data_IF_936215694875
#
_entry.id   IF_936215694875
#
_cell.length_a   1.000
_cell.length_b   1.000
_cell.length_c   1.000
_cell.angle_alpha   90.00
_cell.angle_beta   90.00
_cell.angle_gamma   90.00
#
_symmetry.space_group_name_H-M   'P 1'
#
loop_
_entity.id
_entity.type
_entity.pdbx_description
1 polymer ?
#
# COMPACT_ATOMS: atom_id res chain seq x y z
N UNK A 1 51.56 36.17 -54.01
CA UNK A 1 51.03 34.88 -54.75
C UNK A 1 50.05 34.56 -53.38
N UNK A 2 48.64 34.43 -54.15
CA UNK A 2 47.52 33.90 -53.09
C UNK A 2 47.70 32.67 -52.45
N UNK A 3 46.92 32.66 -51.27
CA UNK A 3 46.57 31.47 -50.88
C UNK A 3 45.49 31.94 -49.71
N UNK A 4 43.92 32.55 -50.00
CA UNK A 4 42.73 31.51 -50.02
C UNK A 4 42.30 31.45 -48.47
N UNK A 5 41.83 31.73 -48.09
CA UNK A 5 40.92 31.66 -46.82
C UNK A 5 39.67 30.74 -47.30
N UNK A 6 39.92 29.58 -47.00
CA UNK A 6 38.22 29.12 -46.99
C UNK A 6 37.76 28.56 -45.78
N UNK A 7 36.66 29.36 -45.53
CA UNK A 7 35.59 29.31 -44.37
C UNK A 7 34.63 28.56 -44.72
N UNK A 8 34.41 27.26 -44.59
CA UNK A 8 33.20 26.47 -44.18
C UNK A 8 32.30 26.69 -43.41
N UNK A 9 30.89 27.19 -43.63
CA UNK A 9 29.93 27.19 -42.97
C UNK A 9 29.10 25.69 -42.65
N UNK A 10 29.28 24.94 -41.95
CA UNK A 10 28.40 24.42 -41.86
C UNK A 10 27.00 23.99 -41.33
N UNK A 11 25.83 24.17 -41.75
CA UNK A 11 24.49 24.39 -41.05
C UNK A 11 24.03 22.70 -41.11
N UNK A 12 24.24 22.43 -39.59
CA UNK A 12 23.30 21.69 -39.41
C UNK A 12 21.56 22.31 -39.10
N UNK A 13 20.92 21.67 -40.00
CA UNK A 13 19.34 21.30 -39.65
C UNK A 13 19.22 19.92 -38.29
N UNK A 14 18.60 20.88 -37.15
CA UNK A 14 17.95 20.02 -36.03
C UNK A 14 16.95 19.44 -36.57
N UNK A 15 16.73 18.46 -37.00
CA UNK A 15 14.95 17.60 -36.90
C UNK A 15 15.06 17.46 -35.11
N UNK A 16 14.04 18.13 -35.06
CA UNK A 16 13.22 18.14 -33.72
C UNK A 16 12.40 16.70 -34.16
N UNK A 17 12.44 15.61 -33.93
CA UNK A 17 11.77 14.00 -33.83
C UNK A 17 11.20 14.56 -32.35
N UNK A 18 9.93 14.88 -32.81
CA UNK A 18 8.76 14.84 -31.57
C UNK A 18 8.18 13.17 -31.60
N UNK A 19 8.96 12.13 -30.63
CA UNK A 19 8.41 11.27 -29.97
C UNK A 19 7.09 11.45 -29.18
N UNK A 20 6.37 11.44 -30.05
CA UNK A 20 4.61 11.10 -29.64
C UNK A 20 4.96 9.51 -28.64
N UNK A 21 4.72 9.69 -27.27
CA UNK A 21 4.88 8.65 -26.46
C UNK A 21 3.33 8.07 -26.50
N UNK A 22 3.31 7.04 -28.02
CA UNK A 22 2.48 6.22 -27.82
C UNK A 22 1.85 5.68 -26.15
N UNK A 23 0.68 6.25 -25.93
CA UNK A 23 -0.02 5.67 -24.07
C UNK A 23 -0.68 4.01 -24.87
N UNK A 24 0.22 3.30 -24.35
CA UNK A 24 0.00 1.66 -24.56
C UNK A 24 -1.41 1.83 -23.76
N UNK A 25 -2.28 1.49 -24.51
CA UNK A 25 -3.99 1.16 -23.05
C UNK A 25 -3.08 0.13 -22.66
N UNK A 26 -3.97 -0.03 -21.47
CA UNK A 26 -3.83 -0.63 -20.20
C UNK A 26 -4.52 -1.88 -20.70
N UNK A 27 -4.31 -2.99 -20.42
CA UNK A 27 -5.26 -4.46 -20.87
C UNK A 27 -6.98 -4.00 -20.11
N UNK A 28 -8.03 -5.03 -20.58
CA UNK A 28 -9.23 -4.33 -19.64
C UNK A 28 -8.65 -5.06 -18.51
N UNK A 29 -9.92 -4.42 -17.81
CA UNK A 29 -9.65 -5.11 -15.77
C UNK A 29 -10.23 -6.75 -16.46
N UNK A 30 -9.47 -7.59 -15.26
CA UNK A 30 -10.06 -8.68 -14.80
C UNK A 30 -11.54 -8.89 -14.04
N UNK A 31 -12.50 -9.59 -14.99
CA UNK A 31 -13.70 -9.71 -14.34
C UNK A 31 -13.40 -10.37 -12.48
N UNK A 32 -12.25 -11.40 -13.07
CA UNK A 32 -12.33 -12.38 -11.74
C UNK A 32 -12.11 -11.42 -10.06
N UNK A 33 -11.56 -9.85 -10.18
CA UNK A 33 -10.58 -9.25 -9.01
C UNK A 33 -12.24 -8.59 -8.75
N UNK A 34 -13.49 -8.82 -9.45
CA UNK A 34 -14.74 -7.80 -8.83
C UNK A 34 -15.00 -8.62 -7.63
N UNK A 35 -15.19 -7.90 -6.66
CA UNK A 35 -15.86 -8.46 -5.33
C UNK A 35 -15.57 -7.28 -4.56
N UNK A 36 -16.43 -7.75 -2.95
CA UNK A 36 -16.60 -7.09 -1.48
C UNK A 36 -14.71 -7.24 -1.19
N UNK A 37 -14.20 -6.10 -1.16
CA UNK A 37 -12.54 -6.21 -0.46
C UNK A 37 -12.81 -5.54 0.24
N UNK A 38 -13.37 -6.10 1.63
CA UNK A 38 -13.02 -5.30 3.15
C UNK A 38 -11.21 -5.17 3.42
N UNK A 39 -10.98 -3.84 3.78
CA UNK A 39 -10.19 -3.11 4.14
C UNK A 39 -9.87 -2.26 5.25
N UNK A 40 -8.74 -2.05 5.98
CA UNK A 40 -8.51 -1.33 7.26
C UNK A 40 -8.19 0.02 6.96
N UNK A 41 -8.74 0.74 8.03
CA UNK A 41 -8.18 1.92 8.04
C UNK A 41 -7.17 2.06 8.96
N UNK A 42 -6.39 3.27 8.95
CA UNK A 42 -4.95 3.14 9.69
C UNK A 42 -4.86 4.77 9.82
N UNK A 43 -4.42 5.43 10.86
CA UNK A 43 -3.83 6.58 10.15
C UNK A 43 -2.49 7.20 10.75
N UNK A 44 -1.83 8.28 10.53
CA UNK A 44 -1.05 8.94 11.05
C UNK A 44 -0.75 10.28 10.56
N UNK A 45 -0.76 10.84 11.69
CA UNK A 45 -0.91 12.49 11.78
C UNK A 45 -2.48 12.44 11.39
N UNK A 46 -2.70 13.42 10.06
CA UNK A 46 -3.63 14.28 9.54
C UNK A 46 -4.50 12.90 8.65
N UNK A 47 -3.16 12.03 8.08
CA UNK A 47 -3.48 11.22 6.82
C UNK A 47 -3.71 10.03 7.34
N UNK A 48 -4.89 9.42 6.64
CA UNK A 48 -5.72 8.24 6.39
C UNK A 48 -5.05 7.35 5.47
N UNK A 49 -4.74 6.14 5.70
CA UNK A 49 -4.47 4.78 4.83
C UNK A 49 -5.46 3.87 5.01
N UNK A 50 -5.47 3.14 3.59
CA UNK A 50 -6.23 1.47 3.87
C UNK A 50 -5.53 0.54 3.33
N UNK A 51 -5.69 -0.46 3.69
CA UNK A 51 -5.19 -1.82 3.40
C UNK A 51 -5.99 -3.22 3.41
N UNK A 52 -6.12 -3.77 2.06
CA UNK A 52 -6.79 -4.82 2.46
C UNK A 52 -6.86 -5.65 3.05
N UNK A 53 -7.76 -6.35 3.66
CA UNK A 53 -7.91 -7.66 3.89
C UNK A 53 -7.58 -9.18 2.33
N UNK A 54 -6.08 -8.63 2.08
CA UNK A 54 -5.30 -9.69 1.67
C UNK A 54 -5.51 -11.60 1.88
N UNK A 55 -5.74 -12.00 0.69
CA UNK A 55 -6.29 -13.57 0.78
C UNK A 55 -5.18 -14.01 -0.60
N UNK A 56 -5.03 -15.57 -0.30
CA UNK A 56 -4.17 -16.41 -1.45
C UNK A 56 -4.79 -16.65 -2.27
N UNK A 57 -6.40 -16.09 -2.28
CA UNK A 57 -7.05 -16.39 -3.33
C UNK A 57 -7.87 -15.33 -3.89
N UNK A 58 -8.55 -15.02 -5.60
CA UNK A 58 -9.21 -14.45 -5.73
C UNK A 58 -10.28 -14.58 -4.84
N UNK A 59 -11.12 -13.30 -5.07
CA UNK A 59 -11.10 -11.76 -5.61
C UNK A 59 -9.59 -10.72 -4.97
N UNK A 60 -9.20 -11.63 -4.09
CA UNK A 60 -8.17 -10.51 -2.53
C UNK A 60 -6.73 -10.97 -3.03
N UNK A 61 -6.42 -11.86 -4.06
CA UNK A 61 -4.97 -12.00 -4.30
C UNK A 61 -3.78 -10.66 -4.30
N UNK A 62 -3.92 -9.60 -3.98
CA UNK A 62 -3.45 -8.74 -3.79
C UNK A 62 -3.40 -7.68 -2.42
N UNK A 63 -1.99 -7.55 -1.93
CA UNK A 63 -1.45 -7.03 -0.86
C UNK A 63 -1.77 -5.41 -1.74
N UNK A 64 -2.52 -4.54 -1.02
CA UNK A 64 -2.95 -3.39 -1.05
C UNK A 64 -2.23 -1.91 0.24
N UNK A 65 -1.69 -1.10 -0.42
CA UNK A 65 -1.92 -0.01 0.63
C UNK A 65 -1.94 1.59 -0.32
N UNK A 66 -3.14 1.94 0.24
CA UNK A 66 -3.58 3.11 -0.27
C UNK A 66 -3.64 4.74 0.64
N UNK A 67 -3.21 5.43 0.02
CA UNK A 67 -3.77 6.92 1.07
C UNK A 67 -5.38 7.17 0.79
N UNK A 68 -5.96 7.39 1.49
CA UNK A 68 -8.02 7.94 1.25
C UNK A 68 -7.38 9.43 1.41
N UNK A 69 -8.67 10.18 0.92
CA UNK A 69 -8.52 11.57 1.23
C UNK A 69 -9.62 11.57 2.13
N UNK A 70 -9.17 12.40 3.21
CA UNK A 70 -9.86 12.55 4.53
C UNK A 70 -11.18 13.39 3.79
N UNK A 71 -12.07 12.94 3.93
CA UNK A 71 -13.14 13.70 3.74
C UNK A 71 -13.72 14.89 5.08
N UNK A 72 -13.59 14.92 6.13
CA UNK A 72 -13.79 15.74 7.66
C UNK A 72 -13.16 15.24 8.57
N UNK A 73 -13.20 16.48 9.79
CA UNK A 73 -12.41 15.73 11.00
C UNK A 73 -12.73 14.93 11.85
N UNK A 74 -14.41 14.73 11.41
CA UNK A 74 -15.09 13.61 12.44
C UNK A 74 -14.37 12.19 12.30
N UNK A 75 -14.37 12.21 10.66
CA UNK A 75 -14.05 10.54 10.53
C UNK A 75 -12.35 10.84 10.37
N UNK A 76 -10.95 11.58 10.39
CA UNK A 76 -10.50 11.23 10.93
C UNK A 76 -9.86 11.11 12.42
N UNK A 77 -11.19 12.11 13.75
CA UNK A 77 -11.34 11.08 14.43
C UNK A 77 -11.70 9.87 15.08
N UNK A 78 -12.83 9.55 14.35
CA UNK A 78 -12.88 8.39 14.04
C UNK A 78 -11.73 6.82 14.15
N UNK A 79 -10.65 7.42 12.92
CA UNK A 79 -9.98 6.74 12.79
C UNK A 79 -8.82 6.57 13.56
N UNK A 80 -8.62 7.72 14.19
CA UNK A 80 -7.29 7.80 15.52
C UNK A 80 -7.55 6.91 16.99
N UNK A 81 -8.79 7.90 17.23
CA UNK A 81 -9.10 7.24 18.06
C UNK A 81 -10.01 5.89 18.75
N UNK A 82 -10.10 4.97 17.72
CA UNK A 82 -10.71 3.72 18.04
C UNK A 82 -8.68 2.96 17.46
N UNK A 83 -9.18 1.69 18.27
CA UNK A 83 -8.11 0.72 17.71
C UNK A 83 -8.07 0.16 16.66
N UNK A 84 -9.36 0.29 15.99
CA UNK A 84 -9.34 -1.11 14.71
C UNK A 84 -10.28 -0.62 14.47
N UNK A 85 -10.36 0.31 12.72
CA UNK A 85 -11.59 0.68 12.13
C UNK A 85 -11.47 -0.51 10.50
N UNK A 86 -12.45 -0.98 10.32
CA UNK A 86 -12.68 -1.93 9.03
C UNK A 86 -13.63 -1.12 7.98
N UNK A 87 -13.72 -1.27 7.06
CA UNK A 87 -14.77 -0.99 5.72
C UNK A 87 -15.10 -2.17 4.96
N UNK A 88 -16.61 -1.61 5.18
CA UNK A 88 -17.24 -3.30 4.11
C UNK A 88 -17.82 -2.64 2.84
N UNK A 89 -16.66 -2.35 1.96
CA UNK A 89 -17.87 -1.75 0.44
C UNK A 89 -18.15 -2.33 0.06
N UNK A 90 -19.24 -1.77 -0.92
CA UNK A 90 -19.86 -2.25 -2.30
C UNK A 90 -18.80 -3.13 -3.32
N UNK A 91 -19.26 -3.95 -3.85
CA UNK A 91 -18.51 -4.68 -4.40
C UNK A 91 -17.66 -3.42 -6.15
N UNK A 92 -16.63 -3.85 -6.08
CA UNK A 92 -15.47 -3.13 -6.97
C UNK A 92 -14.51 -3.41 -7.18
N UNK A 93 -13.81 -3.78 -8.58
CA UNK A 93 -12.59 -4.41 -9.16
C UNK A 93 -11.47 -3.59 -8.50
N UNK A 94 -11.03 -4.77 -8.34
CA UNK A 94 -9.64 -4.22 -6.82
C UNK A 94 -8.17 -3.91 -7.85
N UNK A 95 -8.80 -4.79 -9.12
CA UNK A 95 -7.43 -3.83 -9.69
C UNK A 95 -7.14 -2.71 -10.26
N UNK A 96 -8.60 -2.06 -9.92
CA UNK A 96 -8.49 -0.31 -10.13
C UNK A 96 -7.51 0.00 -9.04
N UNK A 97 -7.52 0.10 -7.94
CA UNK A 97 -6.52 0.29 -7.02
C UNK A 97 -5.03 -0.76 -7.32
N UNK A 98 -5.04 -1.56 -7.90
CA UNK A 98 -3.66 -1.90 -8.55
C UNK A 98 -2.90 -1.45 -9.19
N UNK A 99 -3.68 -1.14 -10.14
CA UNK A 99 -3.10 0.10 -11.74
C UNK A 99 -2.99 1.47 -10.72
N UNK A 100 -3.19 2.34 -9.68
CA UNK A 100 -3.18 3.39 -8.85
C UNK A 100 -3.82 4.24 -9.69
N UNK A 101 -4.96 4.24 -10.07
CA UNK A 101 -6.53 4.58 -9.98
C UNK A 101 -7.17 5.59 -9.14
N UNK A 102 -7.23 6.45 -9.49
CA UNK A 102 -8.26 7.32 -7.91
C UNK A 102 -9.53 6.59 -7.81
N UNK A 103 -9.84 6.16 -7.16
CA UNK A 103 -11.27 5.07 -6.98
C UNK A 103 -12.38 6.08 -5.98
N UNK A 104 -13.37 5.88 -6.17
CA UNK A 104 -14.30 6.49 -5.25
C UNK A 104 -15.28 5.05 -4.91
N UNK A 105 -15.29 4.57 -4.03
CA UNK A 105 -16.33 4.00 -3.44
C UNK A 105 -16.84 4.09 -2.36
N UNK A 106 -18.25 3.21 -2.29
CA UNK A 106 -19.09 3.68 -1.56
C UNK A 106 -18.81 2.56 -0.18
N UNK A 107 -19.03 2.43 1.02
CA UNK A 107 -18.44 1.55 2.37
C UNK A 107 -19.81 1.88 3.60
N UNK A 108 -19.90 0.66 4.24
CA UNK A 108 -20.06 0.70 5.19
C UNK A 108 -18.97 0.84 6.31
N UNK A 109 -18.27 1.22 7.59
CA UNK A 109 -17.78 1.87 8.18
C UNK A 109 -18.12 1.29 9.56
N UNK A 110 -16.91 0.66 10.38
CA UNK A 110 -17.29 -0.60 11.58
C UNK A 110 -15.90 -0.24 12.49
N UNK A 111 -16.00 0.25 13.52
CA UNK A 111 -15.78 0.11 14.97
C UNK A 111 -15.66 -1.24 15.44
N UNK A 112 -13.85 -1.95 14.97
CA UNK A 112 -13.66 -3.18 15.03
C UNK A 112 -13.87 -4.09 13.96
N UNK A 113 -13.99 -5.56 13.69
CA UNK A 113 -13.64 -5.94 12.45
C UNK A 113 -15.08 -6.12 11.86
N UNK A 114 -15.73 -5.53 11.01
CA UNK A 114 -16.70 -6.36 10.16
C UNK A 114 -17.46 -7.34 9.97
N UNK A 115 -16.79 -8.69 9.70
CA UNK A 115 -17.01 -9.94 9.86
C UNK A 115 -17.25 -10.82 11.15
N UNK A 116 -16.70 -9.96 11.95
CA UNK A 116 -16.68 -10.50 13.76
C UNK A 116 -17.62 -9.84 14.39
N UNK A 117 -17.13 -8.62 15.18
CA UNK A 117 -17.51 -8.14 15.98
C UNK A 117 -17.70 -6.76 16.30
N UNK A 118 -17.39 -6.14 14.63
CA UNK A 118 -17.30 -4.88 14.34
C UNK A 118 -18.82 -3.71 14.53
N UNK A 119 -19.28 -3.15 15.34
CA UNK A 119 -19.87 -2.04 15.61
C UNK A 119 -20.23 -1.34 14.08
N UNK A 120 -21.46 -1.07 13.40
CA UNK A 120 -21.40 -0.22 12.57
C UNK A 120 -21.77 1.61 13.09
N UNK A 121 -20.58 1.81 12.17
CA UNK A 121 -20.57 3.97 12.66
C UNK A 121 -20.99 4.42 11.60
N UNK A 122 -20.61 4.08 10.36
CA UNK A 122 -21.62 5.05 9.12
C UNK A 122 -21.90 4.17 8.23
N UNK A 123 -23.42 3.95 7.80
CA UNK A 123 -23.50 3.52 6.36
C UNK A 123 -23.63 3.99 5.26
N UNK A 124 -22.98 3.35 3.96
CA UNK A 124 -23.05 4.24 2.86
C UNK A 124 -22.12 5.39 2.54
N UNK A 125 -21.18 5.31 3.56
CA UNK A 125 -19.87 6.56 3.32
C UNK A 125 -19.18 6.17 1.89
N UNK A 126 -19.08 7.55 0.88
CA UNK A 126 -18.31 7.63 0.28
C UNK A 126 -16.37 7.42 0.60
N UNK A 127 -15.55 6.95 0.28
CA UNK A 127 -14.00 6.83 0.46
C UNK A 127 -14.13 6.91 -0.46
N UNK A 128 -12.76 8.09 -0.96
CA UNK A 128 -11.97 8.50 -2.38
C UNK A 128 -10.66 7.87 -1.88
N UNK A 129 -10.00 6.54 -2.53
CA UNK A 129 -8.72 6.31 -2.74
C UNK A 129 -7.35 7.02 -3.57
N UNK A 130 -7.10 8.03 -3.36
CA UNK A 130 -6.50 9.40 -3.71
C UNK A 130 -5.27 8.70 -4.37
N UNK A 131 -4.32 7.92 -3.92
CA UNK A 131 -2.80 7.30 -4.18
C UNK A 131 -2.44 6.14 -3.75
N UNK A 132 -2.21 4.98 -4.72
CA UNK A 132 -1.38 3.94 -4.15
C UNK A 132 -0.36 4.34 -4.32
N UNK A 133 0.46 3.44 -2.51
CA UNK A 133 1.45 3.54 -1.66
C UNK A 133 2.12 2.15 -2.39
N UNK A 134 1.25 1.03 -2.56
CA UNK A 134 1.89 -0.43 -2.42
C UNK A 134 1.09 -1.29 -2.88
N UNK A 135 1.32 -2.21 -3.91
CA UNK A 135 0.31 -3.19 -4.76
C UNK A 135 1.61 -4.09 -5.03
N UNK A 136 0.93 -5.14 -4.55
CA UNK A 136 2.17 -6.52 -5.08
C UNK A 136 0.96 -7.91 -4.75
N UNK A 137 0.79 -8.61 -6.04
CA UNK A 137 0.78 -9.84 -6.13
C UNK A 137 0.91 -11.01 -5.16
N UNK A 138 0.07 -11.64 -4.35
CA UNK A 138 -0.18 -13.23 -3.77
C UNK A 138 0.71 -14.02 -4.50
N UNK A 139 1.71 -14.08 -5.53
CA UNK A 139 2.03 -15.14 -6.75
C UNK A 139 3.19 -15.58 -6.29
N UNK A 140 3.81 -16.18 -6.47
CA UNK A 140 4.50 -16.83 -6.46
C UNK A 140 5.69 -16.65 -5.24
N UNK A 141 5.06 -16.82 -4.39
CA UNK A 141 5.31 -16.47 -3.09
C UNK A 141 6.47 -17.30 -2.23
N UNK A 142 7.60 -16.62 -1.48
CA UNK A 142 8.41 -17.32 -0.87
C UNK A 142 7.78 -18.22 0.28
N UNK A 143 8.78 -19.10 0.57
CA UNK A 143 8.17 -20.72 1.48
C UNK A 143 8.18 -19.69 2.89
N UNK A 144 7.27 -20.32 3.86
CA UNK A 144 7.15 -19.57 5.14
C UNK A 144 8.27 -19.69 6.10
N UNK A 145 8.65 -18.71 6.43
CA UNK A 145 10.31 -19.13 7.16
C UNK A 145 10.40 -17.93 8.37
N UNK A 146 11.44 -18.26 9.33
CA UNK A 146 11.77 -17.25 10.24
C UNK A 146 12.20 -16.01 9.66
N UNK A 147 12.64 -16.06 8.66
CA UNK A 147 13.28 -14.82 7.71
C UNK A 147 11.77 -13.69 7.55
N UNK A 148 11.61 -12.35 8.12
CA UNK A 148 10.63 -11.77 7.77
C UNK A 148 11.44 -10.86 6.79
N UNK A 149 10.67 -10.50 5.82
CA UNK A 149 11.01 -9.29 4.58
C UNK A 149 10.17 -7.99 4.62
N UNK A 150 10.56 -7.04 4.36
CA UNK A 150 9.28 -6.04 4.26
C UNK A 150 9.69 -4.88 3.56
N UNK A 151 7.95 -4.67 2.82
CA UNK A 151 8.25 -3.63 2.07
C UNK A 151 8.30 -1.97 2.37
N UNK A 152 9.53 -1.04 2.10
CA UNK A 152 9.24 0.21 2.35
C UNK A 152 8.98 1.16 1.50
N UNK A 153 7.93 1.66 2.22
CA UNK A 153 6.89 2.78 1.69
C UNK A 153 7.28 4.36 1.87
N UNK A 154 7.94 5.12 1.20
CA UNK A 154 8.33 6.50 1.55
C UNK A 154 6.96 7.26 1.20
N UNK A 155 7.11 8.21 2.62
CA UNK A 155 6.08 9.52 3.12
C UNK A 155 6.42 10.61 2.66
N UNK A 156 7.55 10.91 3.14
CA UNK A 156 8.41 12.34 2.62
C UNK A 156 9.89 11.40 3.06
N UNK A 157 10.45 12.21 3.35
CA UNK A 157 12.20 12.42 3.73
C UNK A 157 12.63 11.31 4.91
N UNK A 158 11.57 11.02 5.81
CA UNK A 158 12.04 10.53 7.00
C UNK A 158 11.28 9.65 7.32
N UNK A 159 9.57 9.95 6.56
CA UNK A 159 8.72 8.85 7.16
C UNK A 159 8.84 7.45 6.36
N UNK A 160 8.10 6.51 6.73
CA UNK A 160 8.01 5.06 6.35
C UNK A 160 6.68 4.66 6.74
N UNK A 161 6.16 3.77 6.19
CA UNK A 161 5.81 2.51 6.32
C UNK A 161 6.09 1.13 5.53
N UNK A 162 6.67 0.59 6.63
CA UNK A 162 6.89 -0.93 6.22
C UNK A 162 5.90 -1.58 6.30
N UNK A 163 5.94 -2.80 5.54
CA UNK A 163 4.76 -3.82 4.71
C UNK A 163 5.06 -5.15 4.95
N UNK A 164 4.77 -5.82 5.56
CA UNK A 164 5.17 -7.59 5.87
C UNK A 164 5.22 -7.65 4.66
N UNK A 165 6.10 -8.87 3.17
CA UNK A 165 6.02 -9.03 2.26
C UNK A 165 5.40 -10.70 2.94
N UNK A 166 4.34 -10.72 2.62
CA UNK A 166 3.16 -12.09 2.83
C UNK A 166 3.99 -13.03 1.86
N UNK A 167 4.12 -14.60 2.68
CA UNK A 167 4.80 -15.59 2.45
C UNK A 167 3.73 -16.62 2.43
N UNK A 168 4.05 -18.02 2.11
CA UNK A 168 3.30 -18.82 1.74
C UNK A 168 2.89 -19.50 3.12
N UNK A 169 2.02 -19.54 3.61
CA UNK A 169 1.50 -20.38 4.78
C UNK A 169 1.93 -20.74 5.50
N UNK A 170 2.29 -20.88 6.84
CA UNK A 170 1.29 -19.63 7.76
C UNK A 170 2.40 -18.55 7.90
N UNK A 171 1.56 -17.33 7.78
CA UNK A 171 2.10 -16.21 7.37
C UNK A 171 1.33 -15.06 8.07
N UNK A 172 1.45 -13.70 8.05
CA UNK A 172 0.66 -12.51 8.63
C UNK A 172 1.06 -11.25 7.90
N UNK A 173 -0.07 -10.39 7.83
CA UNK A 173 -0.04 -9.00 7.68
C UNK A 173 0.52 -7.96 8.73
N UNK A 174 1.16 -7.46 8.57
CA UNK A 174 1.73 -6.26 9.48
C UNK A 174 2.55 -5.36 8.86
N UNK A 175 1.55 -4.00 9.57
CA UNK A 175 1.77 -2.62 8.78
C UNK A 175 2.37 -1.76 10.21
N UNK A 176 3.45 -1.31 9.71
CA UNK A 176 4.24 -0.59 10.72
C UNK A 176 4.91 0.93 10.64
N UNK A 177 4.42 2.05 11.28
CA UNK A 177 4.93 3.11 10.74
C UNK A 177 6.20 3.54 11.32
N UNK A 178 7.03 4.22 11.00
CA UNK A 178 8.81 4.10 11.61
C UNK A 178 8.86 5.75 11.25
N UNK A 179 8.89 6.69 12.01
CA UNK A 179 10.29 8.08 11.75
C UNK A 179 11.81 7.43 11.54
N UNK A 180 12.41 7.73 10.47
CA UNK A 180 13.60 6.85 9.99
C UNK A 180 14.70 8.28 10.72
N UNK A 181 14.49 7.91 12.31
CA UNK A 181 16.28 8.40 12.87
C UNK A 181 17.15 7.91 12.67
N UNK A 182 17.25 6.78 11.90
CA UNK A 182 18.49 5.81 12.12
C UNK A 182 17.99 4.68 11.09
N UNK A 183 19.15 4.04 10.55
CA UNK A 183 19.12 2.71 9.87
C UNK A 183 18.26 1.72 9.90
N UNK A 184 17.21 1.34 9.21
CA UNK A 184 15.83 0.02 9.81
C UNK A 184 16.66 -0.65 8.74
N UNK A 185 16.02 -1.66 9.35
CA UNK A 185 16.69 -3.21 8.90
C UNK A 185 14.93 -3.50 7.50
N UNK A 186 15.08 -3.97 6.48
CA UNK A 186 13.89 -4.31 5.63
C UNK A 186 13.99 -6.07 6.12
N UNK A 187 14.87 -6.63 6.33
CA UNK A 187 14.84 -8.10 6.77
C UNK A 187 15.74 -8.47 7.58
N UNK A 188 14.91 -9.32 8.71
CA UNK A 188 15.23 -9.95 9.85
C UNK A 188 14.63 -11.42 10.40
N UNK A 189 15.60 -11.91 11.07
CA UNK A 189 15.30 -13.25 11.80
C UNK A 189 14.36 -12.87 13.35
N UNK A 190 13.34 -13.85 12.60
CA UNK A 190 12.26 -13.76 14.16
C UNK A 190 12.79 -15.44 14.85
N UNK A 191 11.61 -15.10 16.66
CA UNK A 191 11.82 -16.46 16.91
C UNK A 191 10.81 -17.88 16.21
N UNK A 192 9.84 -17.19 15.30
CA UNK A 192 9.33 -18.08 14.90
C UNK A 192 9.00 -17.91 13.41
N UNK A 193 8.11 -18.87 12.54
CA UNK A 193 6.87 -18.20 11.49
C UNK A 193 6.15 -17.34 11.55
N UNK A 194 5.10 -17.55 12.49
CA UNK A 194 4.32 -16.30 12.75
C UNK A 194 4.78 -15.92 13.99
N UNK A 195 5.76 -14.69 14.71
CA UNK A 195 6.46 -14.35 15.48
C UNK A 195 5.07 -13.25 15.93
N UNK A 196 5.08 -12.84 17.67
CA UNK A 196 4.08 -12.08 18.54
C UNK A 196 4.44 -10.79 17.89
N UNK A 197 3.44 -10.26 17.81
CA UNK A 197 3.75 -8.85 17.92
C UNK A 197 4.69 -7.75 18.21
N UNK A 198 5.01 -8.21 19.81
CA UNK A 198 6.13 -7.36 20.59
C UNK A 198 7.28 -7.75 19.88
N UNK A 199 7.57 -8.72 19.48
CA UNK A 199 8.56 -9.41 18.67
C UNK A 199 8.76 -8.34 17.50
N UNK A 200 8.15 -8.35 16.38
CA UNK A 200 7.83 -7.71 15.50
C UNK A 200 8.34 -6.23 15.84
N UNK A 201 7.53 -5.83 16.60
CA UNK A 201 7.68 -3.70 17.01
C UNK A 201 9.16 -3.72 17.61
N UNK A 202 9.76 -4.96 17.94
CA UNK A 202 11.22 -4.88 18.91
C UNK A 202 12.30 -4.37 18.40
N UNK A 203 11.70 -5.07 16.57
CA UNK A 203 12.86 -5.65 15.47
C UNK A 203 12.76 -3.82 14.63
N UNK A 204 11.78 -3.14 15.11
CA UNK A 204 12.41 -2.22 14.74
C UNK A 204 12.63 -0.82 15.44
N UNK A 205 12.77 -0.98 16.95
CA UNK A 205 12.78 -0.49 18.21
C UNK A 205 14.39 0.74 17.89
N UNK A 206 15.09 0.27 17.33
CA UNK A 206 16.02 1.34 16.97
C UNK A 206 15.87 2.51 15.33
N UNK A 207 15.21 1.79 14.68
CA UNK A 207 14.96 2.83 13.59
C UNK A 207 14.11 4.38 13.68
N UNK A 208 13.50 4.47 15.03
CA UNK A 208 12.92 5.49 15.80
C UNK A 208 11.62 5.34 16.19
N UNK A 209 11.28 6.51 15.97
CA UNK A 209 9.31 6.41 17.06
C UNK A 209 8.75 5.65 15.97
N UNK A 210 7.90 4.43 17.12
CA UNK A 210 6.96 3.48 16.11
C UNK A 210 5.85 3.99 16.16
N UNK A 211 4.70 3.34 15.27
CA UNK A 211 3.14 3.37 15.54
C UNK A 211 2.97 2.20 14.76
N UNK A 212 2.45 1.09 15.42
CA UNK A 212 1.81 0.44 14.83
C UNK A 212 0.32 0.57 14.04
N UNK A 213 0.55 0.49 12.80
CA UNK A 213 -0.85 0.26 12.08
C UNK A 213 -1.95 -0.88 11.94
N UNK A 214 -1.44 -2.15 11.53
CA UNK A 214 -1.94 -2.96 11.20
C UNK A 214 -0.95 -4.47 11.32
N UNK A 215 -2.16 -5.47 12.34
CA UNK A 215 -1.50 -6.92 12.46
C UNK A 215 -2.56 -7.84 12.27
N UNK A 216 -2.22 -8.92 11.84
CA UNK A 216 -3.36 -9.81 11.51
C UNK A 216 -2.54 -11.50 10.83
N UNK A 217 -2.94 -12.45 11.71
CA UNK A 217 -2.51 -13.84 11.53
C UNK A 217 -3.37 -14.84 11.01
N UNK A 218 -4.76 -14.22 11.75
CA UNK A 218 -5.83 -15.80 11.95
C UNK A 218 -6.24 -16.32 10.10
N UNK A 219 -6.10 -15.41 9.10
CA UNK A 219 -6.52 -15.36 7.85
C UNK A 219 -5.12 -16.31 6.89
N UNK A 220 -3.95 -16.26 7.74
CA UNK A 220 -2.88 -16.15 7.06
C UNK A 220 -1.99 -17.62 8.25
N UNK A 221 -3.07 -18.62 9.04
CA UNK A 221 -2.76 -19.90 8.90
C UNK A 221 -2.60 -20.63 8.55
#
# INVERSE_FOLDING_TARGET
MKRIVLFTLFCTISFLASAEKEKKELPPLNPAYQGEHGMVLMNRGSKIYATNFASYKLPSDIQIVYKIDNPDVAFLNLVRDSDFITIKPKPFNLQRLERGEEVSIVADVYEGHYKRDGFKVYSDRTIVFSKKLYARKLKDLSAASQWQEYASIELNKTERIFVHKITQTPSFNHLIFVDLTNACMQKFKTSKRVPKLSELVYKFVNCGTLKQLYFETEDFR
#
